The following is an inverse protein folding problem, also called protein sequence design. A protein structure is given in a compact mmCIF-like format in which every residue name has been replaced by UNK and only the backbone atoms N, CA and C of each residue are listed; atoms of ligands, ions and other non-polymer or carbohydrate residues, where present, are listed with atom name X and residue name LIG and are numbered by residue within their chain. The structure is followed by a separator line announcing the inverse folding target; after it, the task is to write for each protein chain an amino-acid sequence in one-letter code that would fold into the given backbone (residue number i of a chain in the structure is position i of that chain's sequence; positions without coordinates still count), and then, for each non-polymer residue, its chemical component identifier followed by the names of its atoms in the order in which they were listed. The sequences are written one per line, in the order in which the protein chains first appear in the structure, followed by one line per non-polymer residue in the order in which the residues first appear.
data_IF_075088413655
#
_entry.id   IF_075088413655
#
_cell.length_a   1.000
_cell.length_b   1.000
_cell.length_c   1.000
_cell.angle_alpha   90.00
_cell.angle_beta   90.00
_cell.angle_gamma   90.00
#
_symmetry.space_group_name_H-M   'P 1'
#
loop_
_entity.id
_entity.type
_entity.pdbx_description
1 polymer ?
#
# COMPACT_ATOMS: atom_id res chain seq x y z
N UNK A 1 -7.29 -20.63 -3.05
CA UNK A 1 -6.72 -19.35 -3.40
C UNK A 1 -7.81 -18.55 -2.87
N UNK A 2 -7.39 -17.12 -2.07
CA UNK A 2 -8.12 -16.29 -1.33
C UNK A 2 -8.90 -15.46 -3.15
N UNK A 3 -10.06 -15.34 -2.97
CA UNK A 3 -11.36 -14.91 -3.62
C UNK A 3 -11.07 -13.57 -3.59
N UNK A 4 -9.96 -12.87 -3.23
CA UNK A 4 -9.56 -11.59 -3.31
C UNK A 4 -9.27 -10.62 -4.39
N UNK A 5 -8.53 -12.08 -5.20
CA UNK A 5 -8.18 -11.67 -6.55
C UNK A 5 -8.64 -10.74 -7.40
N UNK A 6 -10.42 -10.97 -7.10
CA UNK A 6 -11.58 -10.57 -8.51
C UNK A 6 -11.80 -8.94 -8.09
N UNK A 7 -10.97 -8.30 -6.97
CA UNK A 7 -11.70 -7.02 -6.49
C UNK A 7 -10.35 -6.41 -7.30
N UNK A 8 -10.53 -5.87 -8.48
CA UNK A 8 -8.88 -5.73 -9.41
C UNK A 8 -9.09 -4.01 -8.94
N UNK A 9 -10.18 -3.03 -8.54
CA UNK A 9 -9.91 -1.77 -7.97
C UNK A 9 -9.17 -1.49 -6.89
N UNK A 10 -9.46 -2.57 -6.18
CA UNK A 10 -8.39 -2.41 -4.83
C UNK A 10 -7.06 -3.03 -4.69
N UNK A 11 -6.77 -4.26 -6.42
CA UNK A 11 -5.09 -4.61 -6.39
C UNK A 11 -4.74 -3.59 -6.85
N UNK A 12 -5.50 -2.63 -8.20
CA UNK A 12 -4.21 -1.37 -8.81
C UNK A 12 -3.85 -0.36 -7.30
N UNK A 13 -5.34 -0.41 -6.38
CA UNK A 13 -4.69 0.50 -5.48
C UNK A 13 -3.81 0.34 -4.68
N UNK A 14 -3.64 -0.96 -4.47
CA UNK A 14 -2.32 -1.17 -3.81
C UNK A 14 -1.19 -1.82 -4.80
N UNK A 15 -1.27 -1.44 -5.88
CA UNK A 15 0.03 -1.33 -6.43
C UNK A 15 0.49 -0.02 -6.95
N UNK A 16 -0.27 0.93 -6.47
CA UNK A 16 -0.21 1.95 -6.89
C UNK A 16 0.64 2.93 -5.48
N UNK A 17 -0.19 2.73 -4.01
CA UNK A 17 0.20 2.47 -2.94
C UNK A 17 1.72 1.64 -2.83
N UNK A 18 2.52 0.97 -2.90
CA UNK A 18 3.67 0.03 -3.44
C UNK A 18 4.56 0.44 -3.94
N UNK A 19 4.44 1.47 -4.57
CA UNK A 19 5.49 2.03 -5.59
C UNK A 19 5.55 3.31 -5.19
N UNK A 20 4.65 4.07 -3.97
CA UNK A 20 4.57 5.41 -3.58
C UNK A 20 6.47 5.39 -2.50
N UNK A 21 7.14 6.41 -2.85
CA UNK A 21 8.06 6.50 -2.01
C UNK A 21 8.08 6.53 -0.48
N UNK A 22 7.00 6.89 0.04
CA UNK A 22 6.25 6.51 1.61
C UNK A 22 6.67 4.97 2.39
N UNK A 23 6.50 3.80 1.34
CA UNK A 23 5.76 2.67 1.48
C UNK A 23 6.90 1.39 0.72
N UNK A 24 7.72 2.49 -0.47
CA UNK A 24 9.29 1.88 -1.18
C UNK A 24 9.73 0.26 0.07
N UNK A 25 9.70 0.51 1.18
CA UNK A 25 9.97 -1.03 1.86
C UNK A 25 8.97 -1.74 2.63
N UNK A 26 7.95 -1.61 2.28
CA UNK A 26 6.43 -2.24 2.59
C UNK A 26 6.32 -3.50 1.65
N UNK A 27 6.09 -4.69 2.63
CA UNK A 27 5.66 -5.51 1.41
C UNK A 27 3.94 -5.69 1.18
N UNK A 28 3.57 -4.05 0.84
CA UNK A 28 1.70 -4.53 0.74
C UNK A 28 1.32 -5.27 0.07
N UNK A 29 1.65 -5.80 -0.72
CA UNK A 29 0.37 -6.28 -2.01
C UNK A 29 1.22 -8.05 -1.58
N UNK A 30 2.12 -8.38 -0.61
CA UNK A 30 2.31 -9.88 -0.33
C UNK A 30 1.42 -10.00 0.92
N UNK A 31 1.35 -9.08 2.06
CA UNK A 31 0.18 -8.94 2.98
C UNK A 31 -1.00 -9.10 2.50
N UNK A 32 -1.23 -9.01 1.53
CA UNK A 32 -2.67 -8.72 0.88
C UNK A 32 -3.74 -10.27 0.59
N UNK A 33 -2.58 -11.36 0.75
CA UNK A 33 -2.51 -13.15 0.34
C UNK A 33 -2.85 -13.68 1.59
N UNK A 34 -2.90 -12.79 2.28
CA UNK A 34 -3.52 -13.43 3.80
C UNK A 34 -4.89 -12.56 4.68
N UNK A 35 -5.84 -11.88 3.62
CA UNK A 35 -6.89 -11.52 3.79
C UNK A 35 -8.02 -12.31 3.58
N UNK A 36 -8.85 -12.65 4.41
CA UNK A 36 -10.20 -13.11 3.84
C UNK A 36 -11.40 -12.50 3.67
N UNK A 37 -11.11 -11.39 3.99
CA UNK A 37 -12.25 -10.30 3.57
C UNK A 37 -12.25 -9.40 2.51
N UNK A 38 -13.27 -8.95 2.20
CA UNK A 38 -13.00 -7.46 1.38
C UNK A 38 -13.00 -6.12 2.26
N UNK A 39 -12.87 -6.25 3.45
CA UNK A 39 -12.98 -5.09 4.20
C UNK A 39 -11.86 -5.09 5.34
N UNK A 40 -11.21 -6.15 5.08
CA UNK A 40 -9.43 -6.30 5.51
C UNK A 40 -8.76 -6.08 4.43
N UNK A 41 -9.16 -6.27 3.14
CA UNK A 41 -8.24 -5.47 2.28
C UNK A 41 -8.61 -3.86 1.86
N UNK A 42 -9.64 -3.58 2.03
CA UNK A 42 -10.19 -2.07 1.78
C UNK A 42 -8.97 -1.09 3.19
N UNK A 43 -9.46 -1.71 4.33
CA UNK A 43 -8.34 -1.12 5.68
C UNK A 43 -7.12 -1.35 5.29
N UNK A 44 -6.72 -2.36 4.81
CA UNK A 44 -5.01 -2.00 4.15
C UNK A 44 -4.81 -1.10 2.99
N UNK A 45 -5.49 -1.22 2.26
CA UNK A 45 -5.40 0.01 1.05
C UNK A 45 -5.03 1.78 1.42
N UNK A 46 -6.32 1.54 2.12
CA UNK A 46 -6.87 2.89 3.14
C UNK A 46 -5.65 3.42 4.12
N UNK A 47 -4.94 2.39 4.22
CA UNK A 47 -3.46 2.79 5.73
C UNK A 47 -2.29 3.19 4.80
N UNK A 48 -2.09 2.62 3.70
CA UNK A 48 -0.75 2.91 2.54
C UNK A 48 -1.24 4.42 2.27
N UNK A 49 -2.72 4.21 1.45
CA UNK A 49 -3.15 6.05 0.74
C UNK A 49 -2.95 6.65 1.96
N UNK A 50 -3.55 6.62 3.31
CA UNK A 50 -3.19 7.62 4.40
C UNK A 50 -1.71 8.11 4.59
N UNK A 51 -0.76 7.41 4.73
CA UNK A 51 0.58 7.08 4.81
C UNK A 51 1.34 7.53 3.82
N UNK A 52 0.93 7.36 2.16
CA UNK A 52 1.46 8.63 1.51
C UNK A 52 0.84 9.74 1.98
N UNK A 53 -0.25 10.10 1.70
CA UNK A 53 -0.80 11.58 1.46
C UNK A 53 -0.02 12.30 2.64
N UNK A 54 0.19 11.23 4.15
CA UNK A 54 0.82 12.05 4.74
C UNK A 54 2.37 12.11 5.18
N UNK A 55 2.74 11.74 3.99
CA UNK A 55 4.25 11.39 3.54
C UNK A 55 4.88 12.90 3.62
N UNK A 56 6.33 13.21 4.20
CA UNK A 56 6.78 14.57 4.07
C UNK A 56 8.15 13.60 3.95
N UNK A 57 8.74 13.84 2.20
CA UNK A 57 10.22 13.33 1.98
C UNK A 57 11.39 14.09 2.75
N UNK A 58 12.26 12.45 3.50
CA UNK A 58 13.57 13.42 4.17
C UNK A 58 13.94 14.81 2.99
N UNK A 59 14.23 15.88 3.97
CA UNK A 59 15.33 16.52 3.15
C UNK A 59 16.35 16.07 2.70
N UNK A 60 16.48 16.02 1.83
CA UNK A 60 18.24 16.18 1.38
C UNK A 60 19.11 16.28 1.82
N UNK A 61 19.94 16.03 3.18
CA UNK A 61 20.87 16.49 3.30
C UNK A 61 21.95 16.99 2.01
N UNK A 62 22.04 18.24 2.09
CA UNK A 62 23.19 18.45 0.78
C UNK A 62 24.42 18.66 1.72
N UNK A 63 25.20 17.26 1.09
CA UNK A 63 26.71 17.09 1.74
C UNK A 63 27.21 18.34 1.48
N UNK A 64 27.51 19.09 2.81
CA UNK A 64 28.69 20.43 2.54
C UNK A 64 30.05 19.62 2.03
#
# INVERSE_FOLDING_TARGET
MSTLKHNQDLMIRLVAAQNHEANINQDICTFCAFFDTREELERHVKHYEERAANYVPPKKRRRA
#
